data_IF_355780252457
#
_entry.id   IF_355780252457
#
_cell.length_a   1.000
_cell.length_b   1.000
_cell.length_c   1.000
_cell.angle_alpha   90.00
_cell.angle_beta   90.00
_cell.angle_gamma   90.00
#
_symmetry.space_group_name_H-M   'P 1'
#
loop_
_entity.id
_entity.type
_entity.pdbx_description
1 polymer ?
#
# COMPACT_ATOMS: atom_id res chain seq x y z
N UNK A 1 9.60 -7.21 12.59
CA UNK A 1 8.30 -7.17 11.76
C UNK A 1 8.43 -5.89 10.06
N UNK A 2 7.72 -6.48 9.43
CA UNK A 2 7.94 -5.55 7.91
C UNK A 2 7.45 -4.49 8.81
N UNK A 3 7.74 -3.30 8.02
CA UNK A 3 7.05 -1.55 7.97
C UNK A 3 6.13 -1.62 6.60
N UNK A 4 5.29 -1.04 6.91
CA UNK A 4 4.07 -1.42 5.83
C UNK A 4 3.63 0.14 5.85
N UNK A 5 4.39 0.66 4.35
CA UNK A 5 2.98 1.96 4.11
C UNK A 5 2.37 2.25 3.01
N UNK A 6 1.52 2.73 3.80
CA UNK A 6 -0.28 3.00 2.25
C UNK A 6 -0.68 3.86 1.70
N UNK A 7 -0.38 4.84 0.64
CA UNK A 7 -1.21 5.54 0.61
C UNK A 7 -2.53 5.75 -0.25
N UNK A 8 -3.30 6.56 -0.08
CA UNK A 8 -4.53 6.25 -0.09
C UNK A 8 -5.18 7.65 -0.05
N UNK A 9 -6.53 7.60 -0.61
CA UNK A 9 -7.55 8.62 -0.51
C UNK A 9 -8.87 8.13 0.35
N UNK A 10 -9.69 9.35 0.51
CA UNK A 10 -10.79 8.77 1.39
C UNK A 10 -11.47 8.02 0.48
N UNK A 11 -12.51 8.41 -0.96
CA UNK A 11 -13.00 7.34 -1.34
C UNK A 11 -12.44 6.64 -2.34
N UNK A 12 -12.12 5.70 -2.22
CA UNK A 12 -11.03 4.61 -2.92
C UNK A 12 -11.52 3.41 -2.68
N UNK A 13 -12.55 2.81 -3.33
CA UNK A 13 -12.83 1.21 -3.12
C UNK A 13 -11.37 -0.21 -3.23
N UNK A 14 -10.48 0.37 -3.66
CA UNK A 14 -9.49 -0.34 -3.93
C UNK A 14 -8.28 0.04 -2.93
N UNK A 15 -8.07 1.09 -1.95
CA UNK A 15 -7.35 1.51 -0.83
C UNK A 15 -8.18 0.87 0.18
N UNK A 16 -9.54 0.83 0.18
CA UNK A 16 -10.26 -0.30 1.40
C UNK A 16 -10.00 -1.89 1.24
N UNK A 17 -10.15 -1.90 0.30
CA UNK A 17 -9.66 -3.48 -0.14
C UNK A 17 -7.99 -3.86 0.33
N UNK A 18 -7.73 -3.05 -0.26
CA UNK A 18 -5.68 -3.15 0.26
C UNK A 18 -5.83 -3.54 1.74
N UNK A 19 -6.24 -2.54 2.13
CA UNK A 19 -6.17 -2.18 4.18
C UNK A 19 -7.11 -3.43 4.62
N UNK A 20 -8.09 -3.73 3.81
CA UNK A 20 -8.48 -4.99 5.03
C UNK A 20 -7.81 -6.09 4.58
N UNK A 21 -6.92 -5.90 3.51
CA UNK A 21 -5.93 -7.50 3.56
C UNK A 21 -4.98 -7.49 4.23
N UNK A 22 -4.44 -6.45 4.25
CA UNK A 22 -3.56 -6.20 5.26
C UNK A 22 -4.33 -6.17 7.10
N UNK A 23 -5.10 -5.36 7.02
CA UNK A 23 -5.79 -6.09 8.63
C UNK A 23 -6.25 -7.68 9.10
N UNK A 24 -6.29 -8.37 7.91
CA UNK A 24 -6.53 -9.88 8.49
C UNK A 24 -5.67 -10.66 8.04
N UNK A 25 -4.43 -9.98 7.69
CA UNK A 25 -2.86 -10.45 8.21
C UNK A 25 -2.55 -9.88 9.44
N UNK A 26 -3.32 -9.32 10.19
CA UNK A 26 -2.76 -8.93 11.13
C UNK A 26 -1.53 -7.74 11.16
N UNK A 27 -1.37 -7.13 10.40
CA UNK A 27 -0.30 -5.99 9.90
C UNK A 27 -0.77 -4.80 10.59
N UNK A 28 0.16 -4.09 11.12
CA UNK A 28 0.31 -2.49 11.48
C UNK A 28 0.55 -2.06 10.25
N UNK A 29 -0.15 -0.74 9.65
CA UNK A 29 0.55 -0.33 8.85
C UNK A 29 0.25 1.30 8.89
N UNK A 30 1.12 2.22 7.86
CA UNK A 30 0.88 3.37 8.27
C UNK A 30 0.51 3.77 7.40
N UNK A 31 -0.88 4.50 7.07
CA UNK A 31 -1.67 4.84 6.23
C UNK A 31 -1.35 6.09 6.27
N UNK A 32 -1.09 6.55 5.00
CA UNK A 32 -0.75 8.11 4.09
C UNK A 32 -2.02 8.86 3.45
N UNK A 33 -2.70 9.57 3.64
CA UNK A 33 -3.89 10.08 2.91
C UNK A 33 -3.33 11.29 2.21
N UNK A 34 -3.29 11.03 0.89
CA UNK A 34 -2.58 12.51 0.08
C UNK A 34 -3.73 13.28 -0.32
N UNK A 35 -5.03 12.82 -0.73
CA UNK A 35 -6.46 13.90 -0.23
C UNK A 35 -6.14 15.09 0.97
N UNK A 36 -6.09 14.24 1.80
CA UNK A 36 -5.81 15.35 3.09
C UNK A 36 -4.20 16.25 3.21
N UNK A 37 -3.47 15.89 2.61
CA UNK A 37 -2.16 16.02 2.50
C UNK A 37 -1.53 16.06 0.99
N UNK A 38 -1.80 16.96 0.46
CA UNK A 38 -2.17 16.70 -1.35
C UNK A 38 -0.17 17.14 -1.74
N UNK A 39 0.86 17.13 -0.69
CA UNK A 39 1.98 17.31 -0.60
C UNK A 39 2.83 16.44 -0.64
N UNK A 40 2.41 15.18 -0.05
CA UNK A 40 2.22 13.82 -0.11
C UNK A 40 2.73 13.24 -1.12
N UNK A 41 1.69 13.71 -2.16
CA UNK A 41 1.24 13.10 -3.27
C UNK A 41 2.57 13.09 -4.23
N UNK A 42 3.41 13.84 -4.01
CA UNK A 42 4.41 14.30 -5.18
C UNK A 42 5.39 13.03 -4.12
N UNK A 43 5.63 12.74 -3.34
CA UNK A 43 6.56 11.72 -2.96
C UNK A 43 6.12 10.69 -2.41
N UNK A 44 4.96 10.20 -2.92
CA UNK A 44 4.49 8.63 -3.08
C UNK A 44 4.69 8.18 -4.52
N UNK A 45 4.45 9.52 -5.33
CA UNK A 45 4.97 9.23 -7.18
C UNK A 45 6.70 8.91 -7.16
N UNK A 46 7.00 9.48 -6.01
CA UNK A 46 8.81 9.43 -6.76
C UNK A 46 8.84 8.13 -6.22
N UNK A 47 8.78 8.19 -4.85
CA UNK A 47 9.04 6.57 -4.48
C UNK A 47 8.32 4.91 -5.01
N UNK A 48 7.07 5.59 -5.66
CA UNK A 48 6.78 4.49 -6.65
C UNK A 48 7.04 4.56 -8.38
N UNK A 49 8.12 5.01 -8.30
CA UNK A 49 8.63 4.97 -10.06
C UNK A 49 7.93 5.88 -11.18
N UNK A 50 6.91 6.84 -10.65
CA UNK A 50 5.82 7.48 -11.46
C UNK A 50 4.68 6.88 -11.17
N UNK A 51 4.40 5.99 -10.48
CA UNK A 51 3.20 5.06 -10.29
C UNK A 51 2.09 6.68 -9.31
N UNK A 52 0.87 6.81 -10.05
CA UNK A 52 0.32 7.98 -9.77
C UNK A 52 -1.49 7.73 -9.40
N UNK A 53 -1.40 6.10 -9.06
CA UNK A 53 -2.48 5.86 -8.65
C UNK A 53 -2.98 5.84 -7.38
N UNK A 54 -3.49 5.53 -6.44
CA UNK A 54 -4.04 4.99 -5.50
C UNK A 54 -4.87 3.65 -5.28
N UNK A 55 -4.15 2.46 -4.40
CA UNK A 55 -3.85 2.96 -3.28
C UNK A 55 -1.67 2.21 -3.89
N UNK A 56 -0.93 3.09 -3.19
CA UNK A 56 0.59 2.78 -3.23
C UNK A 56 0.87 1.89 -2.17
N UNK A 57 1.41 0.95 -2.65
CA UNK A 57 1.72 0.11 -1.08
C UNK A 57 3.43 -0.20 -0.96
N UNK A 58 4.06 -0.02 0.08
CA UNK A 58 5.30 -0.10 0.13
C UNK A 58 5.58 -0.86 1.59
N UNK A 59 6.25 -1.92 1.48
CA UNK A 59 6.49 -2.72 2.14
C UNK A 59 8.06 -3.05 3.03
N UNK A 60 8.56 -2.36 4.19
CA UNK A 60 9.63 -2.23 3.98
C UNK A 60 10.77 -1.61 3.09
N UNK A 61 9.96 -0.03 2.77
CA UNK A 61 10.41 0.12 1.39
C UNK A 61 10.98 0.10 0.09
N UNK A 62 10.07 -1.31 -0.03
CA UNK A 62 10.02 -2.39 -1.44
C UNK A 62 8.86 -1.51 -1.85
N UNK A 63 8.75 -0.71 -3.32
CA UNK A 63 7.02 -0.65 -3.89
C UNK A 63 6.74 -1.99 -4.35
N UNK A 64 5.53 -2.33 -3.54
CA UNK A 64 4.96 -3.46 -3.61
C UNK A 64 3.99 -3.19 -5.43
N UNK A 65 3.40 -1.96 -5.45
CA UNK A 65 2.46 -1.40 -6.38
C UNK A 65 0.88 -0.95 -5.59
N UNK A 66 0.02 -1.13 -6.33
CA UNK A 66 -1.34 -0.84 -5.95
C UNK A 66 -1.90 -2.29 -5.58
N UNK A 67 -3.11 -2.40 -5.26
CA UNK A 67 -4.29 -3.30 -4.76
C UNK A 67 -4.35 -4.56 -5.87
N UNK A 68 -4.09 -4.62 -6.68
CA UNK A 68 -3.42 -5.69 -7.84
C UNK A 68 -2.64 -6.33 -7.69
N UNK A 69 -1.88 -5.62 -7.31
CA UNK A 69 -0.16 -5.96 -7.14
C UNK A 69 -0.27 -6.39 -5.50
N UNK A 70 -0.85 -6.11 -4.45
CA UNK A 70 -0.97 -6.78 -3.24
C UNK A 70 -1.66 -8.31 -3.32
N UNK A 71 -2.37 -8.09 -3.65
CA UNK A 71 -3.74 -9.39 -3.91
C UNK A 71 -3.05 -10.42 -5.14
N UNK A 72 -2.30 -9.86 -6.09
CA UNK A 72 -1.35 -11.04 -6.75
C UNK A 72 -0.28 -11.81 -5.90
N UNK A 73 0.57 -11.15 -4.64
CA UNK A 73 1.31 -11.45 -4.01
C UNK A 73 0.64 -12.85 -3.31
N UNK A 74 -0.63 -12.10 -2.79
CA UNK A 74 -1.45 -12.87 -1.74
C UNK A 74 -1.91 -14.39 -2.54
N UNK A 75 -2.44 -14.35 -3.29
CA UNK A 75 -2.46 -15.47 -4.76
C UNK A 75 -1.44 -16.33 -4.85
N UNK A 76 -0.16 -15.71 -4.89
CA UNK A 76 1.18 -16.46 -5.20
C UNK A 76 1.81 -16.97 -3.67
N UNK A 77 0.96 -16.84 -2.48
CA UNK A 77 1.32 -17.33 -1.32
C UNK A 77 2.47 -16.55 -0.87
N UNK A 78 3.33 -15.14 -1.19
CA UNK A 78 4.53 -14.42 -0.97
C UNK A 78 4.19 -13.46 -0.22
N UNK A 79 2.92 -12.68 0.23
CA UNK A 79 2.98 -11.54 0.68
C UNK A 79 3.48 -11.81 2.15
N UNK A 80 2.82 -13.42 2.77
CA UNK A 80 3.20 -13.71 4.41
C UNK A 80 4.80 -13.35 4.57
N UNK A 81 5.34 -13.98 3.71
CA UNK A 81 6.96 -13.79 4.38
C UNK A 81 7.27 -12.32 3.95
N UNK A 82 6.84 -11.48 2.78
CA UNK A 82 7.29 -10.26 3.39
C UNK A 82 6.49 -9.48 4.18
N UNK A 83 5.45 -10.00 4.75
CA UNK A 83 5.26 -8.99 6.19
C UNK A 83 5.49 -9.52 7.40
N UNK A 84 6.58 -10.42 7.25
CA UNK A 84 6.64 -11.04 8.33
C UNK A 84 7.67 -10.17 9.12
#
# INVERSE_FOLDING_TARGET
>A
MSQVDIYTKGHCPYCHRAKALLTQKQVKFNEIEIDVNPELRDVMIERANGGYTVPQIFIDNQHIGGCDDLFALEAKKELDALLA
#
